data_IF_146179456537
#
_entry.id   IF_146179456537
#
_cell.length_a   1.000
_cell.length_b   1.000
_cell.length_c   1.000
_cell.angle_alpha   90.00
_cell.angle_beta   90.00
_cell.angle_gamma   90.00
#
_symmetry.space_group_name_H-M   'P 1'
#
loop_
_entity.id
_entity.type
_entity.pdbx_description
1 polymer ?
#
# COMPACT_ATOMS: atom_id res chain seq x y z
N UNK A 1 -0.38 8.59 -17.60
CA UNK A 1 -1.14 7.99 -16.74
C UNK A 1 -2.15 7.12 -17.47
N UNK A 2 -1.93 6.05 -17.57
CA UNK A 2 -2.61 4.62 -17.99
C UNK A 2 -3.85 4.48 -17.49
N UNK A 3 -4.97 4.44 -18.50
CA UNK A 3 -6.56 5.19 -18.24
C UNK A 3 -7.26 3.64 -17.97
N UNK A 4 -7.97 3.90 -17.10
CA UNK A 4 -8.72 2.98 -16.09
C UNK A 4 -9.46 2.13 -17.16
N UNK A 5 -9.48 0.87 -17.40
CA UNK A 5 -10.80 0.54 -18.42
C UNK A 5 -11.92 0.61 -17.62
N UNK A 6 -13.35 0.19 -18.46
CA UNK A 6 -14.83 0.06 -17.65
C UNK A 6 -14.49 -1.01 -16.88
N UNK A 7 -15.70 -1.14 -16.70
CA UNK A 7 -15.90 -2.27 -15.26
C UNK A 7 -16.11 -3.33 -16.07
N UNK A 8 -16.84 -3.76 -17.62
CA UNK A 8 -17.28 -4.68 -18.23
C UNK A 8 -16.02 -5.73 -18.94
N UNK A 9 -14.34 -4.40 -19.27
CA UNK A 9 -13.23 -4.88 -19.36
C UNK A 9 -12.32 -5.35 -18.52
N UNK A 10 -12.74 -4.42 -17.45
CA UNK A 10 -11.73 -5.33 -15.76
C UNK A 10 -12.78 -6.70 -15.41
N UNK A 11 -13.67 -6.80 -15.46
CA UNK A 11 -14.70 -7.75 -15.37
C UNK A 11 -14.42 -9.22 -16.28
N UNK A 12 -14.06 -9.13 -17.40
CA UNK A 12 -13.49 -9.73 -18.65
C UNK A 12 -12.60 -10.24 -18.32
N UNK A 13 -11.17 -9.53 -17.95
CA UNK A 13 -10.02 -10.03 -17.30
C UNK A 13 -9.93 -10.85 -16.24
N UNK A 14 -11.25 -10.55 -14.70
CA UNK A 14 -10.85 -11.40 -14.29
C UNK A 14 -11.53 -12.79 -13.86
N UNK A 15 -12.33 -12.78 -15.18
CA UNK A 15 -12.44 -14.28 -15.17
C UNK A 15 -12.05 -15.04 -16.38
N UNK A 16 -11.22 -14.35 -17.27
CA UNK A 16 -10.35 -14.97 -18.42
C UNK A 16 -9.17 -15.15 -18.09
N UNK A 17 -8.44 -13.61 -17.23
CA UNK A 17 -7.04 -13.33 -17.65
C UNK A 17 -6.47 -12.75 -16.54
N UNK A 18 -6.68 -13.61 -15.60
CA UNK A 18 -6.89 -12.57 -14.23
C UNK A 18 -5.37 -12.78 -13.68
N UNK A 19 -3.66 -13.19 -14.89
CA UNK A 19 -2.66 -12.59 -14.39
C UNK A 19 -2.45 -11.08 -15.28
N UNK A 20 -3.30 -10.91 -16.28
CA UNK A 20 -3.57 -9.20 -16.94
C UNK A 20 -4.12 -8.52 -15.85
N UNK A 21 -5.37 -8.62 -15.03
CA UNK A 21 -5.10 -7.68 -14.45
C UNK A 21 -4.69 -7.80 -13.26
N UNK A 22 -3.88 -8.45 -12.84
CA UNK A 22 -3.07 -8.03 -11.69
C UNK A 22 -1.47 -7.37 -11.78
N UNK A 23 -0.82 -7.67 -13.21
CA UNK A 23 -0.19 -6.45 -13.95
C UNK A 23 -1.06 -5.39 -14.46
N UNK A 24 -2.42 -5.45 -14.70
CA UNK A 24 -2.51 -3.61 -15.19
C UNK A 24 -2.83 -3.48 -13.69
N UNK A 25 -3.36 -4.16 -12.71
CA UNK A 25 -2.81 -3.41 -11.21
C UNK A 25 -1.77 -2.65 -10.52
N UNK A 26 -0.99 -3.64 -10.45
CA UNK A 26 0.26 -2.95 -10.76
C UNK A 26 1.11 -1.94 -11.43
N UNK A 27 0.67 -1.62 -12.95
CA UNK A 27 1.10 -1.00 -13.37
C UNK A 27 0.73 0.27 -12.85
N UNK A 28 -0.55 0.61 -12.74
CA UNK A 28 -1.56 1.66 -12.04
C UNK A 28 -1.09 1.89 -11.00
N UNK A 29 -0.44 1.24 -10.06
CA UNK A 29 0.07 1.71 -8.26
C UNK A 29 1.23 2.42 -9.19
N UNK A 30 2.20 1.74 -9.73
CA UNK A 30 3.77 2.05 -9.90
C UNK A 30 3.77 3.71 -10.35
N UNK A 31 2.71 3.80 -11.44
CA UNK A 31 2.59 5.02 -12.39
C UNK A 31 2.00 6.27 -11.08
N UNK A 32 1.23 5.79 -9.90
CA UNK A 32 0.55 6.99 -9.61
C UNK A 32 1.49 6.95 -7.94
N UNK A 33 2.84 6.11 -8.07
CA UNK A 33 3.65 5.95 -6.80
C UNK A 33 4.64 7.34 -8.02
N UNK A 34 5.16 7.05 -8.97
CA UNK A 34 5.98 7.78 -9.94
C UNK A 34 5.04 9.24 -10.12
N UNK A 35 4.59 9.95 -9.91
CA UNK A 35 3.60 11.10 -10.03
C UNK A 35 3.58 11.88 -8.75
N UNK A 36 4.44 11.21 -7.64
CA UNK A 36 4.31 11.69 -6.09
C UNK A 36 5.50 12.45 -5.29
N UNK A 37 5.66 13.07 -4.72
CA UNK A 37 6.53 14.14 -4.26
C UNK A 37 8.09 12.84 -3.96
N UNK A 38 9.20 12.69 -3.68
CA UNK A 38 10.45 11.95 -3.53
C UNK A 38 10.04 11.94 -1.91
N UNK A 39 9.68 12.38 -1.07
CA UNK A 39 9.61 12.72 0.50
C UNK A 39 8.52 11.18 0.45
N UNK A 40 7.30 10.93 -0.03
CA UNK A 40 6.45 10.30 -0.01
C UNK A 40 6.43 8.71 -0.64
N UNK A 41 7.31 8.70 -2.04
CA UNK A 41 7.88 7.60 -3.09
C UNK A 41 7.78 6.47 -2.06
N UNK A 42 8.75 6.22 -1.46
CA UNK A 42 9.93 5.24 -0.30
C UNK A 42 8.74 4.59 0.09
N UNK A 43 7.86 5.30 1.13
CA UNK A 43 7.03 5.08 1.64
C UNK A 43 5.65 4.16 1.01
N UNK A 44 5.07 5.03 -0.04
CA UNK A 44 4.36 4.57 -0.89
C UNK A 44 4.77 2.97 -1.68
N UNK A 45 6.00 2.89 -2.08
CA UNK A 45 6.67 1.58 -2.64
C UNK A 45 6.38 0.25 -1.22
N UNK A 46 6.95 1.15 -0.02
CA UNK A 46 6.67 -0.31 0.90
C UNK A 46 5.72 -0.75 0.99
N UNK A 47 4.62 0.37 0.58
CA UNK A 47 3.48 0.26 1.02
C UNK A 47 2.76 -0.92 0.91
N UNK A 48 2.92 -0.53 -1.11
CA UNK A 48 3.12 -1.23 -2.06
C UNK A 48 3.15 -2.66 -1.99
N UNK A 49 4.44 -2.92 -1.70
CA UNK A 49 4.86 -4.33 -1.68
C UNK A 49 4.47 -5.15 -0.45
N UNK A 50 3.97 -4.23 0.89
CA UNK A 50 2.83 -5.17 2.25
C UNK A 50 1.98 -5.36 1.32
N UNK A 51 1.02 -4.30 0.61
CA UNK A 51 -0.03 -5.26 0.45
C UNK A 51 0.01 -6.40 -0.56
N UNK A 52 1.06 -6.21 -1.99
CA UNK A 52 1.39 -7.44 -2.47
C UNK A 52 1.48 -8.71 -1.99
N UNK A 53 1.95 -8.57 -0.83
CA UNK A 53 2.57 -9.65 0.10
C UNK A 53 1.64 -9.94 0.93
N UNK A 54 0.57 -9.16 1.17
CA UNK A 54 -0.83 -9.94 2.10
C UNK A 54 -1.81 -10.44 1.57
N UNK A 55 -1.55 -9.93 -0.20
CA UNK A 55 -2.67 -10.25 -1.02
C UNK A 55 -2.01 -11.87 -1.98
N UNK A 56 -0.84 -12.07 -1.70
CA UNK A 56 -0.43 -13.35 -2.28
C UNK A 56 -0.60 -14.31 -1.07
N UNK A 57 -1.23 -14.25 -0.13
CA UNK A 57 -1.01 -15.56 1.05
C UNK A 57 -2.84 -15.53 1.15
N UNK A 58 -3.83 -14.78 0.23
CA UNK A 58 -4.95 -14.91 0.23
C UNK A 58 -5.55 -16.29 -0.39
N UNK A 59 -6.49 -16.51 0.30
CA UNK A 59 -6.80 -18.13 -0.17
C UNK A 59 -8.17 -17.63 -1.62
N UNK A 60 -8.29 -16.87 -1.87
CA UNK A 60 -9.59 -16.86 -2.17
C UNK A 60 -10.03 -15.24 -2.87
N UNK A 61 -10.73 -14.47 -3.66
CA UNK A 61 -11.08 -13.37 -3.88
C UNK A 61 -11.66 -12.44 -3.19
N UNK A 62 -12.75 -12.79 -2.68
CA UNK A 62 -12.98 -12.22 -0.99
C UNK A 62 -12.18 -11.49 0.17
N UNK A 63 -11.44 -12.85 0.38
CA UNK A 63 -10.56 -12.67 1.41
C UNK A 63 -9.55 -11.09 0.47
N UNK A 64 -8.86 -11.19 -0.41
CA UNK A 64 -8.29 -10.31 -0.99
C UNK A 64 -9.00 -8.89 -0.74
N UNK A 65 -10.26 -8.91 -1.54
CA UNK A 65 -11.47 -7.25 -1.23
C UNK A 65 -10.93 -6.87 0.75
N UNK A 66 -11.46 -7.94 1.04
CA UNK A 66 -11.26 -7.65 2.22
C UNK A 66 -10.05 -6.96 3.15
N UNK A 67 -9.11 -7.99 2.85
CA UNK A 67 -7.73 -7.80 2.85
C UNK A 67 -7.02 -6.40 2.83
N UNK A 68 -7.47 -5.58 1.32
CA UNK A 68 -6.92 -4.58 0.83
C UNK A 68 -7.85 -3.57 1.40
N UNK A 69 -9.45 -3.55 1.93
CA UNK A 69 -10.37 -2.70 2.52
C UNK A 69 -9.46 -2.56 3.74
N UNK A 70 -9.12 -3.60 4.67
CA UNK A 70 -8.34 -3.44 5.98
C UNK A 70 -7.39 -2.76 5.95
N UNK A 71 -6.27 -2.74 5.34
CA UNK A 71 -5.26 -2.10 5.02
C UNK A 71 -5.28 -0.71 4.87
N UNK A 72 -6.23 -0.50 3.78
CA UNK A 72 -6.61 1.04 3.48
C UNK A 72 -7.11 1.83 4.60
N UNK A 73 -8.20 1.24 5.31
CA UNK A 73 -8.77 1.79 6.40
C UNK A 73 -7.45 2.00 7.57
N UNK A 74 -7.12 0.55 8.01
CA UNK A 74 -5.58 1.69 8.83
C UNK A 74 -4.81 2.78 8.73
N UNK A 75 -4.49 2.97 7.52
CA UNK A 75 -4.12 4.05 6.84
C UNK A 75 -5.32 5.31 7.36
N UNK A 76 -6.15 5.46 6.78
CA UNK A 76 -7.21 6.51 7.26
C UNK A 76 -7.89 6.52 7.83
N UNK A 77 -7.55 5.66 9.41
CA UNK A 77 -7.41 5.56 10.52
C UNK A 77 -5.64 6.66 11.31
N UNK A 78 -5.17 6.08 10.71
CA UNK A 78 -3.69 6.47 11.40
C UNK A 78 -3.85 8.30 10.81
N UNK A 79 -4.68 8.73 9.21
CA UNK A 79 -4.74 9.91 8.98
C UNK A 79 -5.79 10.53 10.09
N UNK A 80 -6.36 10.26 10.42
CA UNK A 80 -7.46 10.89 11.14
C UNK A 80 -6.75 11.39 13.00
N UNK A 81 -6.17 10.05 13.50
CA UNK A 81 -5.55 10.65 13.81
C UNK A 81 -4.21 11.41 14.25
N UNK A 82 -3.61 11.54 13.09
CA UNK A 82 -2.58 12.47 12.63
C UNK A 82 -3.09 14.21 13.13
N UNK A 83 -4.31 14.08 11.68
CA UNK A 83 -4.63 15.54 11.85
C UNK A 83 -5.22 15.89 12.72
N UNK A 84 -6.18 15.17 13.44
CA UNK A 84 -7.14 15.28 14.90
C UNK A 84 -6.06 15.55 16.15
N UNK A 85 -5.44 14.72 16.16
CA UNK A 85 -4.15 14.65 17.17
C UNK A 85 -2.62 14.24 17.00
N UNK A 86 -2.16 15.51 16.57
CA UNK A 86 -0.62 15.33 15.95
C UNK A 86 0.39 15.44 17.21
N UNK A 87 0.36 15.66 18.05
CA UNK A 87 0.67 15.69 19.07
C UNK A 87 1.00 14.09 20.07
N UNK A 88 0.30 13.34 20.05
CA UNK A 88 -0.10 12.10 20.28
C UNK A 88 0.75 11.19 19.81
N UNK A 89 0.78 11.73 18.72
CA UNK A 89 0.92 10.39 17.51
C UNK A 89 2.71 10.82 17.20
N UNK A 90 3.34 11.93 17.24
CA UNK A 90 4.53 12.39 17.54
C UNK A 90 5.09 11.71 18.58
N UNK A 91 4.09 11.55 19.64
CA UNK A 91 5.26 10.90 20.84
C UNK A 91 5.22 9.69 20.99
N UNK A 92 4.33 8.86 20.47
CA UNK A 92 4.69 7.40 20.27
C UNK A 92 5.83 7.05 19.51
N UNK A 93 7.26 7.89 18.82
CA UNK A 93 8.62 7.25 18.56
C UNK A 93 9.30 6.70 19.43
N UNK A 94 9.89 5.69 18.97
CA UNK A 94 10.57 4.91 19.67
C UNK A 94 12.22 5.67 20.00
N UNK A 95 12.85 5.21 21.12
CA UNK A 95 13.83 6.35 21.43
C UNK A 95 14.85 5.56 20.76
N UNK A 96 15.78 6.56 20.17
CA UNK A 96 17.03 6.20 19.13
C UNK A 96 18.14 5.90 20.07
N UNK A 97 18.37 4.45 20.25
CA UNK A 97 19.46 4.11 21.02
C UNK A 97 20.55 4.40 20.17
N UNK A 98 21.52 5.42 20.53
CA UNK A 98 23.15 5.21 19.85
C UNK A 98 23.94 4.34 20.60
N UNK A 99 24.09 2.69 19.99
CA UNK A 99 24.98 1.99 20.00
C UNK A 99 26.50 2.72 20.06
N UNK A 100 27.21 2.49 20.69
CA UNK A 100 29.17 2.62 20.73
C UNK A 100 29.73 1.68 20.18
N UNK A 101 30.34 2.06 19.01
CA UNK A 101 31.18 1.30 18.09
C UNK A 101 32.09 0.57 18.80
N UNK A 102 32.62 -0.59 18.25
CA UNK A 102 32.79 -1.37 19.27
C UNK A 102 34.42 -1.14 18.69
N UNK A 103 34.93 -0.88 20.05
CA UNK A 103 36.58 -0.79 20.40
C UNK A 103 37.26 -2.15 20.04
N UNK A 104 38.22 -2.13 18.79
CA UNK A 104 38.78 -3.04 18.36
C UNK A 104 39.92 -3.18 18.76
#
# INVERSE_FOLDING_TARGET
>A
MTQLPNFDSLKWLAENEPNELEELQRKLCNEAIEHCPEANKKQLISMQHHLEQQLSRCSNPYHRCYLAMSIMNEKFLALNTIINNPIEFRQNNAEILNLPAKKL
#
